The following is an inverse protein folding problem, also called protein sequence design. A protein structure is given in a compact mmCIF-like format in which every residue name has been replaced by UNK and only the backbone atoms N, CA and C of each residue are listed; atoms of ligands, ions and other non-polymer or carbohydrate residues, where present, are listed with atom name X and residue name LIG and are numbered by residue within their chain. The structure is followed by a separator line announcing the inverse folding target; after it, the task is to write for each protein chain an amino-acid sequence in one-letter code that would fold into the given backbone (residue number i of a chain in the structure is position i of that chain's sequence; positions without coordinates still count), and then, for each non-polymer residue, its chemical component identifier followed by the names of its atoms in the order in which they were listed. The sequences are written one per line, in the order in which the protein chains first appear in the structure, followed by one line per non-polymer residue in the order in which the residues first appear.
data_IF_260213189430
#
_entry.id   IF_260213189430
#
_cell.length_a   1.000
_cell.length_b   1.000
_cell.length_c   1.000
_cell.angle_alpha   90.00
_cell.angle_beta   90.00
_cell.angle_gamma   90.00
#
_symmetry.space_group_name_H-M   'P 1'
#
loop_
_entity.id
_entity.type
_entity.pdbx_description
1 polymer ?
#
# COMPACT_ATOMS: atom_id res chain seq x y z
N UNK A 1 -14.65 -29.09 24.47
CA UNK A 1 -14.65 -29.58 23.20
C UNK A 1 -15.07 -28.11 22.75
N UNK A 2 -14.32 -27.36 21.69
CA UNK A 2 -14.53 -26.41 20.48
C UNK A 2 -15.08 -27.26 19.67
N UNK A 3 -16.46 -26.88 19.20
CA UNK A 3 -17.45 -27.13 18.48
C UNK A 3 -16.72 -27.33 16.80
N UNK A 4 -16.86 -28.70 16.34
CA UNK A 4 -16.48 -28.22 14.81
C UNK A 4 -17.07 -27.27 13.74
N UNK A 5 -18.40 -26.25 14.63
CA UNK A 5 -18.94 -25.38 13.69
C UNK A 5 -17.76 -24.13 13.79
N UNK A 6 -16.78 -23.65 14.50
CA UNK A 6 -15.54 -22.42 14.42
C UNK A 6 -14.78 -23.02 13.72
N UNK A 7 -14.21 -24.05 13.18
CA UNK A 7 -13.10 -24.47 12.87
C UNK A 7 -13.08 -23.81 11.57
N UNK A 8 -12.01 -22.78 10.90
CA UNK A 8 -11.90 -22.34 9.98
C UNK A 8 -10.62 -23.36 9.12
N UNK A 9 -10.34 -23.95 8.34
CA UNK A 9 -9.65 -24.83 7.81
C UNK A 9 -8.43 -23.79 6.97
N UNK A 10 -9.55 -23.18 5.66
CA UNK A 10 -8.71 -22.35 4.25
C UNK A 10 -8.91 -21.18 4.68
N UNK A 11 -9.29 -20.47 5.11
CA UNK A 11 -9.19 -19.47 5.17
C UNK A 11 -7.64 -18.48 5.58
N UNK A 12 -6.91 -17.61 5.39
CA UNK A 12 -6.10 -17.36 5.96
C UNK A 12 -6.78 -15.70 6.98
N UNK A 13 -6.23 -15.66 7.64
CA UNK A 13 -6.84 -14.26 8.70
C UNK A 13 -6.14 -12.76 8.61
N UNK A 14 -6.08 -12.51 8.15
CA UNK A 14 -5.63 -10.71 8.75
C UNK A 14 -6.38 -9.88 9.22
N UNK A 15 -5.36 -8.84 10.48
CA UNK A 15 -5.96 -8.05 11.41
C UNK A 15 -5.57 -6.64 10.87
N UNK A 16 -6.55 -5.91 10.61
CA UNK A 16 -5.95 -4.28 10.71
C UNK A 16 -6.26 -3.46 11.95
N UNK A 17 -5.04 -3.11 12.40
CA UNK A 17 -4.76 -2.26 13.75
C UNK A 17 -4.27 -1.15 13.28
N UNK A 18 -5.25 -0.28 14.08
CA UNK A 18 -5.11 1.44 13.97
C UNK A 18 -4.17 2.00 15.51
N UNK A 19 -3.41 3.25 15.17
CA UNK A 19 -2.49 3.27 16.30
C UNK A 19 -2.78 3.42 17.27
N UNK A 20 -4.21 3.89 17.71
CA UNK A 20 -4.66 3.71 18.72
C UNK A 20 -4.77 2.21 19.81
N UNK A 21 -4.43 1.80 19.10
CA UNK A 21 -4.63 0.04 19.96
C UNK A 21 -3.56 -0.16 20.81
N UNK A 22 -2.30 0.04 19.93
CA UNK A 22 -0.84 0.34 19.83
C UNK A 22 -0.78 1.20 21.33
N UNK A 23 -1.38 2.69 21.43
CA UNK A 23 -0.93 3.33 22.67
C UNK A 23 -1.71 2.85 23.54
N UNK A 24 -3.73 2.13 23.99
CA UNK A 24 -3.96 1.33 24.38
C UNK A 24 -2.96 0.47 25.05
N UNK A 25 -2.42 -0.49 24.40
CA UNK A 25 -1.36 -1.54 24.79
C UNK A 25 -0.09 -0.92 25.32
N UNK A 26 0.40 0.13 25.43
CA UNK A 26 1.74 0.36 26.19
C UNK A 26 1.04 0.82 27.23
N UNK A 27 -0.12 1.38 27.50
CA UNK A 27 -0.47 1.67 28.68
C UNK A 27 -1.01 1.26 29.57
N UNK A 28 -1.45 -0.49 29.01
CA UNK A 28 -1.87 -1.57 30.02
C UNK A 28 -3.75 -1.29 29.73
N UNK A 29 -4.11 -0.73 28.83
CA UNK A 29 -5.51 0.00 29.06
C UNK A 29 -6.70 -0.76 28.42
N UNK A 30 -8.08 -0.57 28.70
CA UNK A 30 -9.09 -1.08 28.26
C UNK A 30 -9.36 -0.96 26.84
N UNK A 31 -9.59 -2.00 25.84
CA UNK A 31 -9.79 -1.76 24.35
C UNK A 31 -10.79 -1.49 24.21
N UNK A 32 -12.10 -0.76 23.93
CA UNK A 32 -13.25 -0.94 23.37
C UNK A 32 -13.28 -1.49 22.02
N UNK A 33 -14.48 -2.25 21.93
CA UNK A 33 -14.85 -2.95 20.31
C UNK A 33 -16.33 -2.13 20.46
N UNK A 34 -16.59 -1.50 19.38
CA UNK A 34 -17.95 -0.93 18.23
C UNK A 34 -18.58 -1.63 17.81
N UNK A 35 -19.71 -1.33 17.83
CA UNK A 35 -21.04 -2.26 17.06
C UNK A 35 -21.19 -1.26 16.19
N UNK A 36 -21.10 -2.42 15.06
CA UNK A 36 -20.79 -1.92 13.46
C UNK A 36 -21.72 -1.25 13.13
N UNK A 37 -23.10 -1.86 13.41
CA UNK A 37 -24.08 -1.43 12.95
C UNK A 37 -24.82 0.00 13.69
N UNK A 38 -24.46 0.01 15.06
CA UNK A 38 -24.83 1.00 15.73
C UNK A 38 -23.94 2.45 15.05
N UNK A 39 -22.74 2.30 14.86
CA UNK A 39 -21.49 3.03 14.14
C UNK A 39 -22.62 3.40 12.89
N UNK A 40 -22.69 2.51 12.13
CA UNK A 40 -23.20 2.95 10.68
C UNK A 40 -24.80 3.94 10.83
N UNK A 41 -25.62 3.49 11.67
CA UNK A 41 -26.62 4.10 12.54
C UNK A 41 -26.44 5.45 12.46
N UNK A 42 -25.08 6.00 13.45
CA UNK A 42 -24.92 7.19 13.84
C UNK A 42 -24.07 8.09 12.78
N UNK A 43 -23.28 7.44 11.90
CA UNK A 43 -22.71 8.01 11.41
C UNK A 43 -22.81 8.16 9.70
N UNK A 44 -23.66 7.43 9.50
CA UNK A 44 -23.93 6.92 7.87
C UNK A 44 -23.17 6.41 7.58
N UNK A 45 -22.17 6.08 7.60
CA UNK A 45 -20.83 5.37 7.08
C UNK A 45 -20.66 3.82 7.76
N UNK A 46 -20.33 2.57 6.60
CA UNK A 46 -19.77 1.44 7.16
C UNK A 46 -18.77 1.59 8.53
N UNK A 47 -18.75 1.13 9.04
CA UNK A 47 -17.75 0.73 10.03
C UNK A 47 -16.11 0.78 9.69
N UNK A 48 -16.06 0.13 8.33
CA UNK A 48 -14.23 0.07 7.73
C UNK A 48 -14.11 1.11 6.93
N UNK A 49 -15.07 2.34 6.81
CA UNK A 49 -14.80 3.45 6.38
C UNK A 49 -14.54 4.71 7.58
N UNK A 50 -14.64 4.37 8.96
CA UNK A 50 -14.50 5.41 9.64
C UNK A 50 -13.08 5.47 10.02
N UNK A 51 -12.36 6.60 10.25
CA UNK A 51 -11.25 6.50 11.11
C UNK A 51 -10.63 6.62 12.51
N UNK A 52 -10.76 5.36 13.29
CA UNK A 52 -10.77 4.73 14.41
C UNK A 52 -10.26 5.36 15.34
N UNK A 53 -8.93 5.59 14.69
CA UNK A 53 -7.84 6.50 15.68
C UNK A 53 -8.25 8.18 16.31
N UNK A 54 -8.73 8.75 14.63
CA UNK A 54 -9.06 9.86 15.03
C UNK A 54 -10.65 10.14 16.11
N UNK A 55 -11.13 9.05 16.42
CA UNK A 55 -12.47 8.85 16.74
C UNK A 55 -12.69 8.68 17.96
N UNK A 56 -11.81 7.51 18.14
CA UNK A 56 -11.81 6.42 19.34
C UNK A 56 -12.72 7.07 20.64
N UNK A 57 -12.65 8.57 20.88
CA UNK A 57 -13.06 9.10 21.87
C UNK A 57 -14.65 9.55 21.73
N UNK A 58 -14.20 10.17 20.75
CA UNK A 58 -15.85 10.70 20.22
C UNK A 58 -16.75 9.06 20.55
N UNK A 59 -15.64 7.92 19.55
CA UNK A 59 -17.03 6.68 19.25
C UNK A 59 -16.96 6.30 20.83
N UNK A 60 -16.21 6.22 22.24
CA UNK A 60 -16.60 5.93 23.35
C UNK A 60 -17.17 6.24 24.34
N UNK A 61 -17.37 7.97 23.94
CA UNK A 61 -18.15 8.43 24.82
C UNK A 61 -20.00 8.51 24.13
N UNK A 62 -20.13 8.25 23.06
CA UNK A 62 -21.22 8.18 22.44
C UNK A 62 -22.26 6.87 23.31
N UNK A 63 -23.38 7.32 23.74
CA UNK A 63 -24.13 6.37 24.27
C UNK A 63 -24.45 5.55 23.16
N UNK A 64 -24.88 5.70 22.10
CA UNK A 64 -25.90 5.24 20.98
C UNK A 64 -25.05 4.00 20.49
N UNK A 65 -24.11 4.22 20.87
CA UNK A 65 -22.96 2.85 20.15
C UNK A 65 -22.62 2.04 21.73
N UNK A 66 -23.32 0.85 20.88
CA UNK A 66 -22.63 -0.64 22.13
C UNK A 66 -20.94 -0.69 21.98
N UNK A 67 -20.30 -0.88 23.12
CA UNK A 67 -18.80 -1.51 23.17
C UNK A 67 -19.25 -2.78 23.71
N UNK A 68 -17.97 -3.12 23.45
CA UNK A 68 -17.66 -4.25 24.48
C UNK A 68 -15.96 -4.10 24.81
N UNK A 69 -15.32 -4.13 25.64
CA UNK A 69 -13.72 -3.88 26.23
C UNK A 69 -13.21 -5.40 26.32
N UNK A 70 -12.00 -5.21 25.88
CA UNK A 70 -11.00 -5.82 26.41
C UNK A 70 -9.69 -5.72 26.69
N UNK A 71 -8.55 -6.49 27.49
CA UNK A 71 -7.50 -6.12 27.58
C UNK A 71 -6.60 -5.58 26.29
N UNK A 72 -5.92 -4.59 26.18
CA UNK A 72 -5.27 -4.12 24.86
C UNK A 72 -3.98 -5.14 24.63
N UNK A 73 -3.24 -5.50 25.52
CA UNK A 73 -1.78 -6.50 25.66
C UNK A 73 -2.76 -7.69 25.24
N UNK A 74 -3.54 -8.24 26.20
CA UNK A 74 -3.98 -9.92 26.17
C UNK A 74 -4.48 -9.92 24.66
N UNK A 75 -4.88 -8.88 23.91
CA UNK A 75 -5.04 -9.24 22.52
C UNK A 75 -3.99 -9.04 21.60
N UNK A 76 -2.84 -8.43 21.96
CA UNK A 76 -1.35 -8.78 21.48
C UNK A 76 -0.98 -9.99 21.46
N UNK A 77 -0.97 -10.36 22.72
CA UNK A 77 -0.59 -11.72 23.11
C UNK A 77 -1.48 -12.48 22.12
N UNK A 78 -2.72 -13.07 22.46
CA UNK A 78 -3.52 -13.69 21.40
C UNK A 78 -3.23 -13.87 20.01
N UNK A 79 -2.75 -12.29 19.35
CA UNK A 79 -2.66 -12.28 18.41
C UNK A 79 -1.04 -12.72 17.99
N UNK A 80 -0.31 -13.06 18.99
CA UNK A 80 1.48 -13.62 18.68
C UNK A 80 1.20 -14.96 18.58
N UNK A 81 -0.07 -15.74 19.76
CA UNK A 81 -0.02 -16.99 20.25
C UNK A 81 -0.40 -17.68 18.67
N UNK A 82 -1.71 -16.98 17.83
CA UNK A 82 -1.80 -17.42 16.76
C UNK A 82 -0.60 -17.46 15.27
N UNK A 83 -0.07 -16.50 15.75
CA UNK A 83 0.90 -16.07 14.61
C UNK A 83 2.13 -17.14 14.80
N UNK A 84 2.22 -17.80 15.96
CA UNK A 84 3.28 -18.87 16.18
C UNK A 84 2.74 -19.64 16.05
N UNK A 85 1.50 -20.36 15.94
CA UNK A 85 0.95 -21.55 15.37
C UNK A 85 1.08 -21.93 14.47
N UNK A 86 0.37 -20.79 13.85
CA UNK A 86 -0.06 -20.58 11.74
C UNK A 86 0.70 -19.81 11.12
N UNK A 87 1.41 -18.70 11.09
CA UNK A 87 2.15 -17.86 10.29
C UNK A 87 1.58 -16.48 10.18
N UNK A 88 0.33 -16.90 10.59
CA UNK A 88 -1.06 -15.26 10.62
C UNK A 88 -1.88 -15.10 11.21
N UNK A 89 -2.56 -14.45 11.88
CA UNK A 89 -2.74 -13.58 11.36
C UNK A 89 -2.05 -12.68 10.58
N UNK A 90 -1.99 -12.48 9.16
CA UNK A 90 -1.55 -11.02 8.66
C UNK A 90 -1.61 -9.84 9.34
N UNK A 91 -0.68 -8.49 9.41
CA UNK A 91 -1.16 -7.62 10.09
C UNK A 91 -1.15 -6.07 9.28
N UNK A 92 -2.35 -5.50 9.21
CA UNK A 92 -2.30 -4.08 8.62
C UNK A 92 -2.22 -3.16 9.05
N UNK A 93 -1.34 -2.23 9.52
CA UNK A 93 -1.16 -0.93 10.65
C UNK A 93 -1.93 -0.09 9.55
N UNK A 94 -3.16 0.01 10.12
CA UNK A 94 -4.54 1.03 9.15
C UNK A 94 -3.87 2.36 8.94
N UNK A 95 -3.36 3.01 9.88
CA UNK A 95 -3.02 4.34 10.35
C UNK A 95 -1.41 4.84 9.20
N UNK A 96 -0.53 4.13 9.46
CA UNK A 96 0.84 4.04 8.84
C UNK A 96 0.71 4.07 7.35
N UNK A 97 -0.72 3.06 6.86
CA UNK A 97 -0.66 2.64 5.23
C UNK A 97 -1.62 4.21 4.86
N UNK A 98 -2.77 4.57 5.74
CA UNK A 98 -4.00 5.49 4.94
C UNK A 98 -3.43 7.03 5.65
N UNK A 99 -1.91 6.82 6.20
CA UNK A 99 -1.14 8.47 5.97
C UNK A 99 -0.41 8.72 4.92
N UNK A 100 0.66 7.04 4.47
CA UNK A 100 1.16 7.40 3.31
C UNK A 100 0.14 6.93 2.00
N UNK A 101 -1.19 6.63 1.94
CA UNK A 101 -1.84 6.55 0.99
C UNK A 101 -1.84 8.13 0.45
N UNK A 102 -1.51 8.08 -1.09
CA UNK A 102 -1.84 9.49 -2.13
C UNK A 102 -3.03 9.72 -2.96
N UNK A 103 -4.13 8.41 -2.54
CA UNK A 103 -5.08 8.57 -3.52
C UNK A 103 -5.94 8.60 -2.46
N UNK A 104 -7.29 9.75 -2.77
CA UNK A 104 -8.17 9.86 -2.34
C UNK A 104 -9.21 8.84 -1.70
N UNK A 105 -9.47 8.88 -0.58
CA UNK A 105 -10.28 7.11 0.23
C UNK A 105 -10.01 6.98 1.37
N UNK A 106 -9.82 5.81 1.93
CA UNK A 106 -9.09 5.14 2.52
C UNK A 106 -9.08 3.66 2.19
N UNK A 107 -8.00 2.86 2.98
CA UNK A 107 -7.75 1.41 2.54
C UNK A 107 -8.12 0.82 3.65
N UNK A 108 -9.07 -0.29 3.40
CA UNK A 108 -9.72 -0.94 4.88
C UNK A 108 -9.42 -2.59 4.81
N UNK A 109 -8.50 -2.46 3.69
CA UNK A 109 -8.02 -3.96 3.82
C UNK A 109 -6.86 -4.55 2.98
N UNK A 110 -6.34 -5.41 2.45
CA UNK A 110 -5.49 -6.08 1.98
C UNK A 110 -5.75 -7.68 1.42
N UNK A 111 -4.88 -8.01 0.45
CA UNK A 111 -5.06 -9.29 -0.40
C UNK A 111 -4.28 -10.30 0.73
N UNK A 112 -4.16 -11.65 -0.03
CA UNK A 112 -3.69 -12.50 0.59
C UNK A 112 -2.40 -12.73 1.14
N UNK A 113 -1.16 -12.02 0.30
CA UNK A 113 0.48 -11.67 0.66
C UNK A 113 0.06 -10.86 1.43
N UNK A 114 -0.56 -9.59 1.80
CA UNK A 114 -0.27 -8.52 2.30
C UNK A 114 0.25 -7.18 1.90
N UNK A 115 0.33 -8.07 0.65
CA UNK A 115 0.93 -6.27 0.14
C UNK A 115 0.11 -5.63 -1.48
N UNK A 116 -1.05 -5.71 -1.15
CA UNK A 116 -2.07 -4.97 -1.72
C UNK A 116 -2.47 -3.80 -1.19
N UNK A 117 -2.19 -2.51 -1.29
CA UNK A 117 -3.26 -1.57 -0.48
C UNK A 117 -3.60 -0.47 -1.31
N UNK A 118 -4.63 -0.42 -1.60
CA UNK A 118 -5.68 0.47 -2.48
C UNK A 118 -7.12 0.32 -2.12
N UNK A 119 -7.39 1.74 -2.28
CA UNK A 119 -8.81 2.15 -2.01
C UNK A 119 -9.72 1.60 -2.23
N UNK A 120 -11.02 1.11 -2.10
CA UNK A 120 -12.22 0.63 -2.66
C UNK A 120 -13.07 1.35 -2.28
N UNK A 121 -14.99 0.84 -3.00
CA UNK A 121 -16.09 1.13 -3.07
C UNK A 121 -16.91 0.52 -2.84
N UNK A 122 -17.82 -0.02 -2.20
CA UNK A 122 -19.03 -0.50 -2.43
C UNK A 122 -19.63 -0.94 -3.27
N UNK A 123 -19.96 -2.00 -3.44
CA UNK A 123 -21.12 -1.92 -4.41
C UNK A 123 -22.56 -2.08 -3.72
N UNK A 124 -23.94 -1.89 -4.31
CA UNK A 124 -25.06 -2.27 -4.01
C UNK A 124 -25.89 -3.25 -4.73
N UNK A 125 -26.59 -4.00 -4.36
CA UNK A 125 -27.42 -5.41 -4.76
C UNK A 125 -28.92 -5.47 -4.89
N UNK A 126 -29.38 -5.20 -5.70
CA UNK A 126 -31.09 -5.51 -5.92
C UNK A 126 -31.29 -7.31 -4.93
N UNK A 127 -32.45 -7.52 -4.74
CA UNK A 127 -32.86 -8.42 -4.04
C UNK A 127 -33.06 -9.23 -4.95
N UNK A 128 -32.89 -9.15 -6.39
CA UNK A 128 -32.43 -10.29 -7.55
C UNK A 128 -30.95 -10.39 -8.08
N UNK A 129 -30.29 -9.94 -6.48
CA UNK A 129 -28.65 -9.93 -6.95
C UNK A 129 -27.80 -9.25 -8.12
N UNK A 130 -28.58 -7.90 -8.97
CA UNK A 130 -28.54 -7.64 -9.93
C UNK A 130 -27.39 -6.38 -9.13
N UNK A 131 -26.21 -5.84 -9.88
CA UNK A 131 -25.94 -4.91 -9.06
C UNK A 131 -26.92 -3.57 -9.42
N UNK A 132 -27.41 -2.56 -8.44
CA UNK A 132 -27.57 -1.70 -8.44
C UNK A 132 -27.02 -0.61 -8.61
N UNK A 133 -25.69 -0.54 -7.51
CA UNK A 133 -24.79 0.00 -7.85
C UNK A 133 -23.53 -0.38 -7.88
N UNK A 134 -22.43 -0.91 -8.99
CA UNK A 134 -21.15 -0.77 -9.15
C UNK A 134 -20.58 -0.14 -8.37
N UNK A 135 -19.71 -0.49 -7.08
CA UNK A 135 -18.48 -0.34 -6.54
C UNK A 135 -17.14 -0.35 -7.44
N UNK A 136 -15.96 -0.26 -6.55
CA UNK A 136 -14.71 -0.82 -7.11
C UNK A 136 -14.12 -1.19 -6.25
N UNK A 137 -14.05 -2.63 -6.45
CA UNK A 137 -13.06 -3.59 -6.02
C UNK A 137 -11.91 -3.91 -6.74
N UNK A 138 -10.84 -4.96 -5.85
CA UNK A 138 -9.56 -4.44 -6.65
C UNK A 138 -8.83 -5.77 -6.43
N UNK A 139 -8.75 -5.70 -8.50
CA UNK A 139 -7.31 -6.59 -8.58
C UNK A 139 -6.27 -5.96 -8.90
N UNK A 140 -5.13 -6.87 -8.97
CA UNK A 140 -3.92 -6.69 -9.27
C UNK A 140 -3.19 -7.24 -10.62
N UNK A 141 -2.56 -6.69 -11.00
CA UNK A 141 -0.98 -7.85 -12.15
C UNK A 141 0.22 -7.34 -11.28
N UNK A 142 0.71 -7.97 -11.55
CA UNK A 142 2.44 -8.15 -10.50
C UNK A 142 3.37 -8.50 -11.21
N UNK A 143 4.36 -7.80 -11.69
CA UNK A 143 5.82 -8.28 -11.89
C UNK A 143 7.16 -7.53 -11.33
N UNK A 144 8.40 -8.46 -11.49
CA UNK A 144 8.72 -8.06 -10.74
C UNK A 144 10.42 -7.86 -10.93
N UNK A 145 11.07 -6.72 -10.92
CA UNK A 145 12.91 -6.84 -11.64
C UNK A 145 13.66 -7.75 -10.63
N UNK A 146 14.68 -7.97 -11.05
CA UNK A 146 15.90 -8.47 -10.70
C UNK A 146 16.66 -7.90 -10.42
N UNK A 147 16.54 -6.95 -8.87
CA UNK A 147 17.94 -5.77 -8.68
C UNK A 147 19.28 -6.23 -9.27
N UNK A 148 19.90 -7.09 -9.41
CA UNK A 148 21.07 -7.25 -9.65
C UNK A 148 21.07 -6.84 -11.16
N UNK A 149 20.26 -7.96 -11.91
CA UNK A 149 20.56 -7.20 -13.54
C UNK A 149 19.81 -5.76 -13.98
N UNK A 150 19.37 -5.18 -13.14
CA UNK A 150 18.48 -3.77 -13.38
C UNK A 150 19.60 -2.68 -13.25
N UNK A 151 20.48 -3.33 -11.55
CA UNK A 151 21.71 -2.46 -11.99
C UNK A 151 22.51 -2.61 -12.67
N UNK A 152 23.04 -3.78 -13.53
CA UNK A 152 23.62 -3.97 -14.64
C UNK A 152 23.01 -3.61 -15.88
N UNK A 153 21.97 -3.08 -16.07
CA UNK A 153 21.23 -2.69 -17.05
C UNK A 153 22.30 -1.52 -17.48
N UNK A 154 22.82 -1.03 -18.73
CA UNK A 154 23.40 0.33 -19.21
C UNK A 154 22.13 1.03 -19.12
N UNK A 155 21.02 0.52 -19.30
CA UNK A 155 19.60 1.69 -19.53
C UNK A 155 18.36 1.31 -18.30
N UNK A 156 18.61 1.71 -16.99
CA UNK A 156 17.91 1.33 -15.86
C UNK A 156 16.95 2.14 -16.00
N UNK A 157 16.78 3.03 -16.72
CA UNK A 157 15.06 4.15 -17.18
C UNK A 157 14.46 3.17 -17.89
N UNK A 158 14.88 2.48 -19.32
CA UNK A 158 14.02 1.50 -19.83
C UNK A 158 13.62 0.76 -19.59
N UNK A 159 14.40 -0.03 -18.87
CA UNK A 159 13.80 -1.24 -17.72
C UNK A 159 12.73 -1.33 -17.08
N UNK A 160 12.49 -0.04 -16.01
CA UNK A 160 11.87 0.24 -15.46
C UNK A 160 10.48 0.84 -16.34
N UNK A 161 10.64 1.35 -17.22
CA UNK A 161 9.45 1.83 -18.33
C UNK A 161 8.77 0.86 -18.93
N UNK A 162 9.97 -0.20 -19.78
CA UNK A 162 8.80 -1.42 -20.12
C UNK A 162 8.37 -2.25 -19.26
N UNK A 163 8.71 -2.49 -17.77
CA UNK A 163 7.81 -3.24 -16.91
C UNK A 163 6.59 -2.45 -16.88
N UNK A 164 6.65 -1.19 -16.15
CA UNK A 164 5.56 -0.16 -16.34
C UNK A 164 4.40 -0.59 -17.27
N UNK A 165 4.78 -0.36 -18.70
CA UNK A 165 3.94 -0.48 -19.85
C UNK A 165 3.60 -1.89 -20.21
N UNK A 166 3.79 -3.09 -19.65
CA UNK A 166 3.88 -4.46 -19.69
C UNK A 166 3.03 -4.72 -18.74
N UNK A 167 3.10 -3.96 -17.62
CA UNK A 167 1.94 -4.65 -16.42
C UNK A 167 0.62 -3.67 -17.01
N UNK A 168 0.74 -2.06 -17.28
CA UNK A 168 -0.08 -1.76 -17.71
C UNK A 168 -0.83 -2.45 -18.69
N UNK A 169 -0.46 -3.02 -19.86
CA UNK A 169 -0.97 -3.70 -20.89
C UNK A 169 -1.69 -4.74 -20.00
N UNK A 170 -1.43 -5.50 -19.21
CA UNK A 170 -1.83 -6.71 -18.68
C UNK A 170 -3.22 -5.84 -18.05
N UNK A 171 -3.27 -4.92 -17.00
CA UNK A 171 -4.04 -4.00 -16.84
C UNK A 171 -5.65 -3.81 -18.01
N UNK A 172 -5.01 -3.11 -19.00
CA UNK A 172 -5.77 -3.09 -19.96
C UNK A 172 -6.77 -4.15 -20.65
N UNK A 173 -5.90 -5.13 -20.95
CA UNK A 173 -6.43 -6.40 -21.10
C UNK A 173 -7.13 -7.23 -20.47
N UNK A 174 -7.80 -6.55 -19.12
CA UNK A 174 -7.84 -7.69 -17.87
C UNK A 174 -9.57 -7.22 -18.00
N UNK A 175 -10.29 -8.17 -18.51
CA UNK A 175 -11.99 -7.65 -18.58
C UNK A 175 -12.81 -9.60 -17.66
N UNK A 176 -12.68 -8.72 -16.05
CA UNK A 176 -13.39 -10.12 -15.53
C UNK A 176 -15.13 -9.66 -15.17
N UNK A 177 -15.63 -10.05 -16.50
CA UNK A 177 -17.33 -10.23 -16.48
C UNK A 177 -17.89 -10.74 -15.24
N UNK A 178 -17.37 -11.52 -14.66
CA UNK A 178 -18.10 -12.49 -13.57
C UNK A 178 -17.89 -11.68 -12.46
N UNK A 179 -17.27 -10.59 -12.40
CA UNK A 179 -17.24 -9.48 -11.47
C UNK A 179 -17.56 -8.39 -11.43
N UNK A 180 -18.19 -7.82 -11.93
CA UNK A 180 -18.63 -6.76 -12.26
C UNK A 180 -17.82 -5.70 -11.78
N UNK A 181 -17.87 -5.56 -9.89
CA UNK A 181 -16.66 -4.40 -9.16
C UNK A 181 -15.70 -4.87 -9.79
N UNK A 182 -14.59 -6.04 -9.76
CA UNK A 182 -13.47 -5.85 -10.34
C UNK A 182 -13.01 -5.49 -11.73
N UNK A 183 -14.33 -5.56 -12.56
CA UNK A 183 -14.01 -5.37 -13.90
C UNK A 183 -13.56 -3.57 -14.05
N UNK A 184 -14.88 -2.67 -12.92
CA UNK A 184 -15.01 -1.18 -12.72
C UNK A 184 -13.79 -1.04 -11.92
N UNK A 185 -13.24 -1.45 -11.05
CA UNK A 185 -12.49 -1.16 -10.56
C UNK A 185 -10.99 -1.28 -11.48
N UNK A 186 -10.50 -2.13 -11.71
CA UNK A 186 -9.77 -2.35 -12.81
C UNK A 186 -9.57 -1.34 -14.25
N UNK A 187 -10.74 -0.94 -14.83
CA UNK A 187 -10.59 -0.10 -15.70
C UNK A 187 -10.78 1.97 -15.27
N UNK A 188 -11.05 1.42 -13.78
CA UNK A 188 -11.09 3.09 -13.29
C UNK A 188 -9.71 3.48 -12.93
N UNK A 189 -8.77 2.41 -12.54
CA UNK A 189 -7.85 2.83 -11.49
C UNK A 189 -6.50 2.36 -12.73
N UNK A 190 -6.43 1.50 -13.28
CA UNK A 190 -5.41 0.92 -13.91
C UNK A 190 -3.75 0.55 -13.33
N UNK A 191 -4.53 -0.08 -11.94
CA UNK A 191 -3.43 -0.41 -11.02
C UNK A 191 -2.72 -1.52 -11.65
N UNK A 192 -1.09 -1.28 -11.26
CA UNK A 192 -0.25 -2.21 -10.86
C UNK A 192 0.35 -2.89 -10.26
N UNK A 193 1.28 -3.56 -10.00
CA UNK A 193 2.47 -4.30 -8.70
C UNK A 193 3.47 -4.31 -9.32
N UNK A 194 4.33 -3.46 -9.73
CA UNK A 194 6.05 -3.46 -9.97
C UNK A 194 6.65 -3.95 -8.58
N UNK A 195 7.06 -4.78 -8.62
CA UNK A 195 7.69 -5.12 -6.95
C UNK A 195 9.65 -5.46 -7.60
N UNK A 196 9.86 -5.99 -6.78
CA UNK A 196 11.54 -5.92 -6.51
C UNK A 196 11.88 -7.41 -5.94
N UNK A 197 13.09 -8.03 -6.66
CA UNK A 197 13.29 -9.48 -6.13
C UNK A 197 15.14 -9.36 -6.18
N UNK A 198 15.46 -10.24 -5.41
CA UNK A 198 16.71 -10.49 -5.66
C UNK A 198 17.94 -9.51 -4.67
N UNK A 199 17.09 -9.06 -3.70
CA UNK A 199 18.19 -8.07 -3.33
C UNK A 199 19.11 -8.50 -2.06
N UNK A 200 19.06 -9.83 -1.43
CA UNK A 200 19.99 -10.04 -1.39
C UNK A 200 20.90 -10.75 -1.85
N UNK A 201 20.94 -11.41 -2.96
CA UNK A 201 21.56 -11.96 -3.51
C UNK A 201 22.37 -10.82 -4.07
N UNK A 202 21.99 -9.60 -4.64
CA UNK A 202 22.58 -8.34 -4.84
C UNK A 202 23.32 -7.80 -4.11
N UNK A 203 23.38 -7.67 -2.84
CA UNK A 203 24.01 -7.53 -1.82
C UNK A 203 24.60 -8.31 -1.75
N UNK A 204 24.75 -9.51 -1.09
CA UNK A 204 25.48 -10.70 -1.02
C UNK A 204 27.19 -10.51 -2.47
N UNK A 205 26.38 -10.48 -3.69
CA UNK A 205 27.78 -10.57 -4.54
C UNK A 205 28.42 -9.47 -4.68
N UNK A 206 28.02 -7.83 -4.21
CA UNK A 206 28.79 -6.37 -3.92
C UNK A 206 29.42 -6.52 -2.54
N UNK A 207 29.43 -7.81 -1.93
CA UNK A 207 29.95 -7.89 -0.76
C UNK A 207 29.42 -7.18 0.60
N UNK A 208 28.10 -6.70 0.27
CA UNK A 208 27.34 -5.70 1.58
C UNK A 208 26.50 -7.33 2.00
N UNK A 209 26.54 -6.35 3.55
CA UNK A 209 26.02 -8.17 4.08
C UNK A 209 24.35 -7.08 4.81
N UNK A 210 23.42 -8.39 4.42
CA UNK A 210 22.34 -7.99 4.20
C UNK A 210 21.98 -7.09 6.05
N UNK A 211 20.74 -5.52 5.91
CA UNK A 211 20.29 -5.40 7.12
C UNK A 211 22.13 -4.12 7.75
N UNK A 212 22.75 -4.01 7.09
CA UNK A 212 23.53 -3.46 7.66
C UNK A 212 23.20 -1.96 7.25
N UNK A 213 24.13 -0.53 7.48
CA UNK A 213 23.72 0.81 6.88
C UNK A 213 23.92 0.71 5.50
N UNK A 214 24.96 0.29 5.03
CA UNK A 214 24.92 0.32 3.60
C UNK A 214 23.99 -0.35 2.69
N UNK A 215 23.90 -1.39 3.01
CA UNK A 215 22.73 -1.88 2.11
C UNK A 215 21.49 -1.29 2.55
N UNK A 216 21.12 -0.79 4.22
CA UNK A 216 19.55 0.23 4.09
C UNK A 216 19.96 1.55 3.44
N UNK A 217 20.93 2.11 2.71
CA UNK A 217 21.60 3.39 1.88
C UNK A 217 21.23 2.78 0.64
N UNK A 218 21.75 1.54 0.27
CA UNK A 218 21.24 0.97 -0.98
C UNK A 218 19.81 0.90 -1.21
N UNK A 219 19.31 -0.13 -0.48
CA UNK A 219 17.61 -0.32 -0.87
C UNK A 219 16.97 1.21 -1.03
N UNK A 220 17.22 2.07 0.12
CA UNK A 220 16.33 3.58 0.00
C UNK A 220 16.67 4.31 -1.07
N UNK A 221 18.16 4.39 -1.81
CA UNK A 221 18.07 4.96 -2.91
C UNK A 221 17.83 4.46 -3.97
N UNK A 222 17.85 3.11 -3.97
CA UNK A 222 17.30 1.79 -5.47
C UNK A 222 15.56 2.43 -5.69
N UNK A 223 15.63 2.59 -4.18
CA UNK A 223 13.76 2.62 -4.39
C UNK A 223 13.26 3.81 -4.55
N UNK A 224 14.18 5.17 -4.45
CA UNK A 224 13.58 5.87 -4.61
C UNK A 224 13.70 6.17 -6.18
N UNK A 225 14.65 5.47 -7.09
CA UNK A 225 14.83 5.81 -8.31
C UNK A 225 14.02 4.43 -9.27
N UNK A 226 13.69 3.89 -8.47
CA UNK A 226 12.65 3.16 -9.14
C UNK A 226 11.19 3.62 -9.17
N UNK A 227 11.04 4.21 -7.90
CA UNK A 227 9.72 5.09 -7.99
C UNK A 227 9.60 6.36 -8.64
N UNK A 228 10.74 7.02 -9.25
CA UNK A 228 10.91 8.10 -9.38
C UNK A 228 10.56 7.76 -11.50
N UNK A 229 11.35 6.64 -11.90
CA UNK A 229 11.09 6.10 -13.17
C UNK A 229 9.69 5.73 -13.30
N UNK A 230 9.02 5.43 -12.57
CA UNK A 230 7.93 4.42 -12.21
C UNK A 230 6.73 5.55 -12.47
N UNK A 231 6.79 6.94 -11.83
CA UNK A 231 5.89 7.92 -11.87
C UNK A 231 6.13 9.03 -13.31
N UNK A 232 7.54 9.04 -13.38
CA UNK A 232 7.73 9.40 -14.73
C UNK A 232 7.65 8.85 -15.97
N UNK A 233 6.83 7.64 -16.24
CA UNK A 233 6.70 6.67 -17.32
C UNK A 233 5.16 6.34 -16.85
N UNK A 234 4.30 6.43 -15.42
CA UNK A 234 3.10 6.51 -15.96
C UNK A 234 2.40 8.17 -16.07
N UNK A 235 3.11 9.21 -16.08
CA UNK A 235 3.01 10.35 -16.48
C UNK A 235 2.88 10.45 -17.74
N UNK A 236 4.00 9.56 -18.42
CA UNK A 236 3.96 9.35 -19.83
C UNK A 236 2.87 9.23 -20.19
N UNK A 237 2.39 7.87 -20.07
CA UNK A 237 1.43 6.46 -20.45
C UNK A 237 -0.08 8.04 -20.12
N UNK A 238 -0.11 8.55 -19.15
CA UNK A 238 -1.32 9.76 -19.97
C UNK A 238 -0.98 10.54 -20.41
N UNK A 239 -0.04 11.25 -20.25
CA UNK A 239 0.35 12.20 -21.60
C UNK A 239 -0.18 11.78 -23.30
N UNK A 240 0.58 10.39 -22.91
CA UNK A 240 0.10 9.26 -24.51
C UNK A 240 -0.98 9.20 -24.60
N UNK A 241 -2.00 8.89 -23.83
CA UNK A 241 -3.27 8.31 -23.69
C UNK A 241 -4.69 9.62 -24.18
N UNK A 242 -3.94 10.81 -23.60
CA UNK A 242 -4.69 11.48 -23.24
C UNK A 242 -5.85 11.78 -21.90
N UNK A 243 -5.53 10.86 -20.95
CA UNK A 243 -6.54 10.08 -20.13
C UNK A 243 -5.61 10.54 -18.45
N UNK A 244 -6.24 9.75 -17.37
CA UNK A 244 -5.65 9.43 -16.17
C UNK A 244 -6.90 8.60 -15.43
N UNK A 245 -5.86 8.37 -14.24
CA UNK A 245 -7.00 7.61 -13.65
C UNK A 245 -8.23 8.17 -12.45
N UNK A 246 -9.17 7.40 -13.13
CA UNK A 246 -10.32 7.76 -11.85
C UNK A 246 -10.23 8.52 -10.58
N UNK A 247 -10.57 9.70 -10.27
CA UNK A 247 -10.37 10.65 -9.29
C UNK A 247 -8.64 11.24 -8.44
N UNK A 248 -7.96 11.14 -10.05
CA UNK A 248 -6.47 11.41 -9.99
C UNK A 248 -6.85 13.15 -9.64
N UNK A 249 -7.91 14.04 -9.85
CA UNK A 249 -7.56 15.53 -9.37
C UNK A 249 -7.52 15.83 -8.29
N UNK A 250 -8.27 14.49 -6.99
CA UNK A 250 -8.73 14.23 -5.15
C UNK A 250 -6.93 13.75 -4.91
N UNK A 251 -6.52 13.02 -5.61
CA UNK A 251 -5.13 13.07 -5.35
C UNK A 251 -4.10 13.21 -4.97
N UNK A 252 -2.86 13.14 -3.86
CA UNK A 252 -2.13 13.77 -3.47
C UNK A 252 -0.68 13.95 -4.87
N UNK A 253 -1.09 13.24 -5.99
CA UNK A 253 -0.18 13.40 -7.41
C UNK A 253 -0.71 15.18 -8.14
N UNK A 254 -1.79 15.28 -7.64
CA UNK A 254 -2.72 16.37 -8.50
C UNK A 254 -2.57 17.46 -7.69
N UNK A 255 -2.46 17.45 -6.07
CA UNK A 255 -2.09 18.96 -5.55
C UNK A 255 -0.32 18.82 -5.39
N UNK A 256 0.69 18.15 -5.86
CA UNK A 256 1.77 17.86 -5.76
C UNK A 256 2.33 17.59 -4.20
N UNK A 257 1.34 17.47 -3.17
CA UNK A 257 1.85 17.15 -1.86
C UNK A 257 2.61 15.94 -1.75
N UNK A 258 2.36 14.80 -2.22
CA UNK A 258 3.02 13.54 -2.81
C UNK A 258 4.71 13.88 -2.77
N UNK A 259 5.28 14.85 -3.82
CA UNK A 259 6.42 15.20 -3.72
C UNK A 259 7.01 15.89 -2.72
N UNK A 260 6.55 16.24 -1.73
CA UNK A 260 6.95 17.34 -0.70
C UNK A 260 8.36 16.28 -0.08
N UNK A 261 8.34 14.86 -0.17
CA UNK A 261 9.06 14.70 1.10
C UNK A 261 10.34 14.33 -0.32
N UNK A 262 10.15 14.36 -1.41
CA UNK A 262 11.39 14.33 -2.30
C UNK A 262 11.82 15.58 -2.74
N UNK A 263 11.35 16.28 -2.42
CA UNK A 263 11.74 18.16 -2.90
C UNK A 263 12.71 18.05 -1.42
N UNK A 264 12.42 17.93 -0.03
CA UNK A 264 12.71 18.57 0.78
C UNK A 264 13.87 17.91 1.85
N UNK A 265 14.20 16.67 1.71
CA UNK A 265 15.08 15.67 1.90
C UNK A 265 16.42 15.58 1.21
N UNK A 266 17.71 15.55 1.34
CA UNK A 266 18.70 15.79 0.79
C UNK A 266 19.05 14.02 0.36
N UNK A 267 18.65 13.35 -1.02
CA UNK A 267 18.74 12.25 -1.76
C UNK A 267 20.01 12.14 -1.88
N UNK A 268 20.93 12.15 -1.27
CA UNK A 268 22.10 11.80 -1.65
C UNK A 268 22.93 9.92 -0.56
N UNK A 269 24.19 9.71 -1.02
CA UNK A 269 24.70 8.42 -0.44
C UNK A 269 24.97 8.88 0.77
N UNK A 270 24.79 8.79 1.98
CA UNK A 270 25.48 8.77 3.70
C UNK A 270 27.22 8.59 3.63
N UNK A 271 27.41 7.27 2.71
CA UNK A 271 28.70 6.66 3.46
C UNK A 271 29.49 6.83 1.92
N UNK A 272 30.08 7.93 2.10
CA UNK A 272 30.67 8.66 0.25
C UNK A 272 31.66 8.27 0.08
N UNK A 273 32.45 7.47 0.38
CA UNK A 273 33.79 6.50 -0.48
C UNK A 273 33.40 5.10 -0.84
N UNK A 274 32.90 4.13 -0.23
CA UNK A 274 32.18 2.52 0.05
C UNK A 274 31.26 2.36 -1.82
N UNK A 275 30.62 3.89 -1.33
CA UNK A 275 29.53 3.58 -2.68
C UNK A 275 29.83 3.72 -4.02
N UNK A 276 30.85 4.34 -4.10
CA UNK A 276 31.35 4.80 -5.32
C UNK A 276 31.80 3.59 -6.28
N UNK A 277 32.40 2.55 -5.51
CA UNK A 277 32.90 1.36 -6.53
C UNK A 277 31.85 0.33 -6.45
N UNK A 278 30.58 0.23 -5.87
CA UNK A 278 29.53 -0.85 -5.44
C UNK A 278 28.17 -0.54 -6.02
N UNK A 279 27.61 1.19 -6.14
CA UNK A 279 26.86 1.39 -7.29
C UNK A 279 27.75 1.84 -8.68
N UNK A 280 27.49 1.74 -9.71
CA UNK A 280 27.62 1.83 -10.85
C UNK A 280 26.80 2.99 -10.96
N UNK A 281 27.42 4.42 -11.72
CA UNK A 281 27.12 6.09 -11.96
C UNK A 281 25.63 5.79 -12.11
N UNK A 282 25.08 4.86 -12.57
CA UNK A 282 23.37 4.40 -12.66
C UNK A 282 22.76 5.72 -11.83
N UNK A 283 22.70 4.84 -10.35
CA UNK A 283 21.70 5.72 -9.54
C UNK A 283 22.30 7.18 -8.98
N UNK A 284 23.17 7.93 -9.29
CA UNK A 284 23.67 8.96 -9.11
C UNK A 284 23.49 9.83 -10.31
N UNK A 285 23.47 9.12 -12.12
CA UNK A 285 23.28 9.69 -12.67
C UNK A 285 21.83 10.16 -13.15
N UNK A 286 21.05 9.36 -12.63
CA UNK A 286 19.58 9.49 -12.66
C UNK A 286 18.76 10.08 -11.33
N UNK A 287 19.92 10.17 -10.35
CA UNK A 287 19.29 11.55 -9.00
C UNK A 287 18.95 12.77 -9.53
N UNK A 288 17.69 13.56 -9.60
CA UNK A 288 17.13 14.87 -10.21
C UNK A 288 18.06 15.80 -10.11
N UNK A 289 19.10 16.03 -10.88
CA UNK A 289 20.11 17.11 -11.05
C UNK A 289 19.14 18.18 -10.26
N UNK A 290 18.89 19.20 -9.20
CA UNK A 290 17.80 20.30 -8.55
C UNK A 290 17.03 20.72 -10.16
N UNK A 291 15.53 19.75 -10.00
CA UNK A 291 15.17 20.60 -11.64
C UNK A 291 14.46 21.86 -10.26
N UNK A 292 14.69 22.92 -11.28
CA UNK A 292 14.47 24.13 -11.35
C UNK A 292 13.20 24.00 -10.60
N UNK A 293 11.96 24.27 -10.05
CA UNK A 293 10.93 25.20 -9.62
C UNK A 293 9.78 25.44 -11.14
N UNK A 294 10.00 24.47 -12.17
CA UNK A 294 9.29 24.30 -13.22
C UNK A 294 8.40 22.81 -13.55
N UNK A 295 8.69 21.51 -12.65
CA UNK A 295 8.06 20.57 -13.62
C UNK A 295 6.47 20.64 -12.36
N UNK A 296 5.63 21.67 -11.70
CA UNK A 296 4.58 21.57 -11.09
C UNK A 296 3.09 22.11 -11.78
N UNK A 297 3.64 22.25 -13.05
CA UNK A 297 2.47 23.28 -13.85
C UNK A 297 2.87 22.60 -15.43
N UNK A 298 2.40 21.36 -15.92
CA UNK A 298 1.69 20.82 -16.90
C UNK A 298 0.64 19.40 -17.14
#
# INVERSE_FOLDING_TARGET
MPTKKIRIKTLSLGVVIPDITFHLAKENAQMALFSPYDVERVYGKPFADVAISERYDELVADERIRKKYLNARDFFQRLAEIQFESGYPYIMYEDTVNRANPIAGRINMSNLCSEILQVNSASEYDENLDYARTGHDISCNLGSLNIAHTMDSPDFARTVETAVRGLTAVSDMSHIHSVPSIEAGNAASHAIGLGQMNLHGYLAREGIAYGSPEALDFTNLYFYTITWHALRTSMLLARERGETFAGFKQSRYASGEYFSQYLQSNWQPENGESWRTVCPVVVLRYLPVRCGRSCATT
#
